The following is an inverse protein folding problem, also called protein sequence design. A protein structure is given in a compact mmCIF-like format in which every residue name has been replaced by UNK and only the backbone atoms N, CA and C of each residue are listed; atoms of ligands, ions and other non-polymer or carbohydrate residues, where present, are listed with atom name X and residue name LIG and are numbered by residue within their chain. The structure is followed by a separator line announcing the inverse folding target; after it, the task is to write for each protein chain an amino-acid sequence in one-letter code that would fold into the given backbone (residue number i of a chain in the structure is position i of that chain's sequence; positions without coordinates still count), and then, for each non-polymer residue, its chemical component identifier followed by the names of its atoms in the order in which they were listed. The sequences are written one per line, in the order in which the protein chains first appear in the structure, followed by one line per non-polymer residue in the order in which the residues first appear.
data_IF_310553083375
#
_entry.id   IF_310553083375
#
_cell.length_a   1.000
_cell.length_b   1.000
_cell.length_c   1.000
_cell.angle_alpha   90.00
_cell.angle_beta   90.00
_cell.angle_gamma   90.00
#
_symmetry.space_group_name_H-M   'P 1'
#
loop_
_entity.id
_entity.type
_entity.pdbx_description
1 polymer ?
#
# COMPACT_ATOMS: atom_id res chain seq x y z
N UNK A 1 -13.14 -19.54 -23.32
CA UNK A 1 -12.33 -19.51 -23.88
C UNK A 1 -12.32 -19.52 -21.72
N UNK A 2 -12.36 -20.57 -21.23
CA UNK A 2 -12.08 -20.45 -19.77
C UNK A 2 -10.80 -20.44 -20.04
N UNK A 3 -10.19 -19.12 -19.25
CA UNK A 3 -9.14 -19.35 -18.44
C UNK A 3 -8.90 -19.62 -17.34
N UNK A 4 -8.39 -20.83 -17.11
CA UNK A 4 -7.99 -21.63 -16.09
C UNK A 4 -7.13 -20.84 -15.07
N UNK A 5 -7.39 -20.59 -13.96
CA UNK A 5 -6.38 -19.51 -13.16
C UNK A 5 -5.73 -20.57 -12.50
N UNK A 6 -4.42 -20.45 -13.13
CA UNK A 6 -3.83 -21.43 -12.58
C UNK A 6 -2.91 -20.52 -11.42
N UNK A 7 -3.07 -20.69 -10.12
CA UNK A 7 -3.00 -20.32 -8.75
C UNK A 7 -1.24 -20.23 -8.51
N UNK A 8 -0.73 -19.36 -9.30
CA UNK A 8 0.86 -19.13 -9.28
C UNK A 8 1.09 -19.20 -8.51
N UNK A 9 0.77 -18.92 -7.04
CA UNK A 9 1.33 -19.21 -5.84
C UNK A 9 0.42 -19.90 -4.87
N UNK A 10 1.06 -20.56 -4.06
CA UNK A 10 0.23 -21.45 -3.12
C UNK A 10 -0.49 -20.57 -2.12
N UNK A 11 0.09 -19.75 -1.53
CA UNK A 11 -0.32 -18.56 -0.61
C UNK A 11 -0.05 -17.27 -0.43
N UNK A 12 0.39 -16.63 -1.91
CA UNK A 12 0.29 -15.50 -2.46
C UNK A 12 -0.92 -14.52 -3.05
N UNK A 13 -2.45 -14.89 -2.43
CA UNK A 13 -3.47 -14.13 -3.47
C UNK A 13 -3.30 -12.95 -3.85
N UNK A 14 -3.70 -12.41 -4.55
CA UNK A 14 -3.52 -11.15 -5.31
C UNK A 14 -2.26 -10.46 -5.71
N UNK A 15 -1.58 -11.59 -6.11
CA UNK A 15 -0.08 -11.33 -6.68
C UNK A 15 -0.52 -11.12 -8.11
N UNK A 16 0.19 -10.04 -9.05
CA UNK A 16 0.26 -9.99 -10.44
C UNK A 16 1.62 -8.76 -10.71
N UNK A 17 1.74 -8.79 -11.92
CA UNK A 17 2.94 -7.67 -12.63
C UNK A 17 1.64 -6.41 -12.42
N UNK A 18 2.27 -5.15 -12.28
CA UNK A 18 1.04 -4.21 -12.20
C UNK A 18 0.75 -3.25 -13.45
N UNK A 19 1.85 -4.27 -14.42
CA UNK A 19 1.48 -3.58 -15.59
C UNK A 19 1.91 -4.79 -16.65
N UNK A 20 0.44 -5.29 -16.87
CA UNK A 20 0.22 -6.03 -17.69
C UNK A 20 0.84 -6.28 -19.57
N UNK A 21 0.57 -7.41 -20.07
CA UNK A 21 0.60 -7.47 -21.46
C UNK A 21 0.23 -6.66 -22.07
N UNK A 22 -1.08 -6.13 -22.23
CA UNK A 22 -1.91 -5.00 -22.93
C UNK A 22 -1.43 -3.78 -22.44
N UNK A 23 -0.92 -3.29 -21.17
CA UNK A 23 -0.45 -2.33 -20.50
C UNK A 23 0.66 -1.93 -21.04
N UNK A 24 1.33 -2.58 -21.06
CA UNK A 24 2.62 -2.69 -21.73
C UNK A 24 2.59 -2.37 -23.37
N UNK A 25 1.95 -3.35 -23.99
CA UNK A 25 1.81 -2.98 -25.07
C UNK A 25 1.07 -1.19 -25.70
N UNK A 26 -0.02 -1.22 -25.03
CA UNK A 26 -0.45 0.41 -25.14
C UNK A 26 0.36 2.11 -24.21
N UNK A 27 0.88 1.66 -23.64
CA UNK A 27 1.32 2.85 -22.82
C UNK A 27 3.40 2.43 -22.77
N UNK A 28 3.83 1.48 -23.64
CA UNK A 28 5.74 1.43 -23.55
C UNK A 28 5.82 1.08 -21.86
N UNK A 29 4.98 0.32 -21.39
CA UNK A 29 6.15 0.58 -19.74
C UNK A 29 6.25 -1.41 -19.94
N UNK A 30 7.64 -1.09 -19.29
CA UNK A 30 8.47 -2.24 -18.41
C UNK A 30 6.87 -2.88 -17.97
N UNK A 31 6.88 -4.35 -17.60
CA UNK A 31 5.93 -5.19 -17.21
C UNK A 31 6.29 -6.11 -16.35
N UNK A 32 7.94 -6.32 -16.11
CA UNK A 32 8.30 -7.48 -15.17
C UNK A 32 9.22 -6.42 -13.89
N UNK A 33 9.45 -5.02 -14.19
CA UNK A 33 9.83 -4.36 -12.84
C UNK A 33 9.51 -4.31 -11.63
N UNK A 34 7.79 -4.28 -11.71
CA UNK A 34 7.23 -3.88 -10.25
C UNK A 34 5.87 -4.64 -9.99
N UNK A 35 5.34 -5.62 -9.28
CA UNK A 35 4.90 -6.72 -9.10
C UNK A 35 3.72 -5.93 -7.69
N UNK A 36 2.55 -6.32 -7.70
CA UNK A 36 1.74 -6.12 -6.18
C UNK A 36 1.28 -7.82 -5.81
N UNK A 37 0.82 -7.71 -4.72
CA UNK A 37 0.32 -8.84 -4.18
C UNK A 37 -0.46 -8.73 -2.98
N UNK A 38 -0.97 -9.69 -1.57
CA UNK A 38 -1.47 -9.44 -0.44
C UNK A 38 -0.05 -9.58 0.53
N UNK A 39 -0.37 -9.61 1.45
CA UNK A 39 0.89 -10.20 2.61
C UNK A 39 1.50 -10.98 2.28
N UNK A 40 2.94 -11.47 2.49
CA UNK A 40 3.73 -12.20 2.56
C UNK A 40 3.84 -13.22 3.89
N UNK A 41 3.05 -12.85 4.62
CA UNK A 41 3.65 -13.30 5.85
C UNK A 41 3.09 -14.79 6.09
N UNK A 42 2.61 -15.33 5.29
CA UNK A 42 1.78 -17.13 5.12
C UNK A 42 2.27 -17.31 3.89
N UNK A 43 3.45 -17.02 3.42
CA UNK A 43 4.04 -17.86 2.24
C UNK A 43 4.67 -19.22 2.39
N UNK A 44 4.65 -19.85 1.43
CA UNK A 44 4.79 -21.48 1.50
C UNK A 44 6.69 -21.41 1.11
N UNK A 45 7.37 -22.58 1.31
CA UNK A 45 8.55 -22.43 1.31
C UNK A 45 8.46 -22.53 -0.73
N UNK A 46 7.69 -22.98 -1.45
CA UNK A 46 7.95 -23.04 -2.87
C UNK A 46 7.31 -22.34 -3.48
N UNK A 47 6.52 -21.09 -2.54
CA UNK A 47 6.22 -19.50 -2.68
C UNK A 47 7.58 -18.32 -2.82
N UNK A 48 8.34 -18.79 -1.70
CA UNK A 48 9.58 -18.16 -1.21
C UNK A 48 10.09 -18.57 -2.56
N UNK A 49 10.64 -19.77 -2.99
CA UNK A 49 11.71 -19.99 -3.76
C UNK A 49 10.89 -19.28 -5.52
N UNK A 50 9.79 -19.15 -5.64
CA UNK A 50 9.31 -18.87 -6.78
C UNK A 50 9.33 -17.15 -6.63
N UNK A 51 9.24 -16.43 -5.35
CA UNK A 51 9.77 -15.03 -5.44
C UNK A 51 11.31 -14.71 -6.02
N UNK A 52 11.73 -15.67 -4.65
CA UNK A 52 13.53 -15.46 -5.25
C UNK A 52 14.19 -15.79 -6.45
N UNK A 53 13.57 -17.15 -6.55
CA UNK A 53 14.75 -17.73 -7.68
C UNK A 53 13.75 -17.39 -9.79
N UNK A 54 12.71 -17.52 -9.03
CA UNK A 54 12.05 -17.03 -10.61
C UNK A 54 11.23 -15.43 -11.00
N UNK A 55 11.05 -14.98 -10.30
CA UNK A 55 10.85 -13.64 -10.33
C UNK A 55 11.59 -12.93 -10.08
N UNK A 56 12.93 -13.32 -9.15
CA UNK A 56 13.81 -12.50 -8.37
C UNK A 56 13.60 -11.04 -8.13
N UNK A 57 12.66 -11.24 -7.25
CA UNK A 57 12.25 -10.05 -6.41
C UNK A 57 13.78 -9.44 -5.27
N UNK A 58 13.78 -8.40 -5.92
CA UNK A 58 15.08 -8.07 -4.93
C UNK A 58 14.56 -6.94 -3.96
N UNK A 59 13.40 -6.32 -3.84
CA UNK A 59 12.57 -5.25 -2.81
C UNK A 59 11.03 -5.59 -2.69
N UNK A 60 10.91 -5.56 -1.51
CA UNK A 60 9.84 -6.06 -0.79
C UNK A 60 8.95 -4.35 -0.42
N UNK A 61 8.27 -3.66 -1.09
CA UNK A 61 7.84 -2.45 -0.44
C UNK A 61 6.71 -3.05 0.57
N UNK A 62 6.95 -2.94 1.78
CA UNK A 62 5.61 -3.00 2.49
C UNK A 62 5.12 -2.20 3.74
N UNK A 63 4.07 -1.82 2.83
CA UNK A 63 3.30 -0.62 3.31
C UNK A 63 2.22 -0.68 4.48
N UNK A 64 2.53 -1.42 5.24
CA UNK A 64 2.09 -1.58 6.71
C UNK A 64 3.23 -1.27 8.04
N UNK A 65 2.85 -0.84 8.60
CA UNK A 65 3.51 -0.20 10.14
C UNK A 65 4.32 -1.69 10.72
N UNK A 66 5.40 -0.99 10.86
CA UNK A 66 6.02 -2.28 11.20
C UNK A 66 5.49 -2.98 12.68
N UNK A 67 4.52 -2.42 13.53
CA UNK A 67 3.89 -2.84 14.77
C UNK A 67 2.86 -4.31 13.76
N UNK A 68 1.94 -3.61 12.72
CA UNK A 68 1.49 -4.72 11.76
C UNK A 68 2.49 -5.76 11.28
N UNK A 69 3.25 -5.18 10.98
CA UNK A 69 4.28 -6.83 10.70
C UNK A 69 4.54 -7.14 11.71
N UNK A 70 5.01 -6.57 12.88
CA UNK A 70 5.37 -7.81 14.07
C UNK A 70 4.29 -8.42 14.57
N UNK A 71 3.03 -8.02 14.42
CA UNK A 71 1.57 -8.43 15.04
C UNK A 71 0.73 -9.69 13.73
N UNK A 72 1.22 -9.62 12.67
CA UNK A 72 1.29 -10.26 12.10
C UNK A 72 1.13 -11.94 12.18
N UNK A 73 0.35 -12.85 11.81
CA UNK A 73 0.80 -14.31 12.41
C UNK A 73 1.05 -14.57 10.97
N UNK A 74 2.15 -16.03 10.99
CA UNK A 74 2.86 -16.43 10.15
C UNK A 74 4.00 -17.16 10.21
N UNK A 75 4.68 -17.51 9.37
CA UNK A 75 6.28 -17.92 9.11
C UNK A 75 7.22 -17.44 9.07
N UNK A 76 6.62 -16.13 8.39
CA UNK A 76 7.29 -14.96 7.60
C UNK A 76 8.55 -15.80 6.85
N UNK A 77 8.66 -17.04 6.67
CA UNK A 77 9.92 -17.33 6.03
C UNK A 77 10.49 -16.35 4.95
N UNK A 78 9.97 -15.17 4.84
CA UNK A 78 10.90 -14.47 3.68
C UNK A 78 11.95 -13.44 4.76
N UNK A 79 11.76 -13.56 6.10
CA UNK A 79 12.09 -12.31 7.01
C UNK A 79 13.52 -12.41 6.95
N UNK A 80 13.97 -13.96 6.88
CA UNK A 80 15.41 -14.05 6.97
C UNK A 80 16.22 -13.36 5.66
N UNK A 81 15.63 -13.96 4.22
CA UNK A 81 16.09 -13.63 3.24
C UNK A 81 16.04 -11.90 2.65
N UNK A 82 15.56 -11.02 3.90
CA UNK A 82 15.77 -9.66 3.17
C UNK A 82 16.36 -8.68 4.91
N UNK A 83 16.89 -7.53 4.07
CA UNK A 83 17.55 -6.86 5.10
C UNK A 83 16.10 -6.22 5.77
N UNK A 84 15.30 -6.09 6.50
CA UNK A 84 14.51 -5.07 6.87
C UNK A 84 14.99 -4.30 7.68
N UNK A 85 14.07 -3.12 6.95
CA UNK A 85 14.70 -1.05 6.82
C UNK A 85 13.48 -0.84 6.93
N UNK A 86 12.48 -0.41 8.63
CA UNK A 86 11.82 0.15 9.12
C UNK A 86 11.35 2.04 8.72
N UNK A 87 10.27 2.26 7.73
CA UNK A 87 10.47 3.54 7.31
C UNK A 87 8.98 4.33 7.92
N UNK A 88 9.41 5.82 8.98
CA UNK A 88 9.04 6.48 9.33
C UNK A 88 8.26 7.65 8.49
N UNK A 89 7.82 7.54 7.23
CA UNK A 89 7.56 9.13 7.24
C UNK A 89 7.62 10.41 7.70
N UNK A 90 8.24 11.42 7.90
CA UNK A 90 8.22 12.18 8.74
C UNK A 90 6.88 13.53 8.36
N UNK A 91 6.15 13.87 8.76
CA UNK A 91 5.15 15.02 8.87
C UNK A 91 5.35 16.40 9.20
N UNK A 92 6.52 16.65 9.67
CA UNK A 92 7.06 17.82 10.20
C UNK A 92 7.88 18.68 9.19
N UNK A 93 8.79 18.06 8.22
CA UNK A 93 9.22 19.01 7.28
C UNK A 93 8.82 18.90 6.14
N UNK A 94 8.45 20.40 5.67
CA UNK A 94 8.29 20.45 4.69
C UNK A 94 9.05 20.05 3.08
N UNK A 95 8.32 19.77 2.56
CA UNK A 95 8.80 18.65 0.94
C UNK A 95 9.48 19.04 0.51
N UNK A 96 10.94 19.85 0.37
CA UNK A 96 11.68 20.24 0.08
C UNK A 96 13.21 19.26 0.48
N UNK A 97 12.98 17.50 0.19
CA UNK A 97 14.32 17.03 0.12
C UNK A 97 13.82 15.73 -0.35
N UNK A 98 15.35 14.71 -0.17
CA UNK A 98 15.31 13.73 -0.10
C UNK A 98 14.91 12.84 0.31
N UNK A 99 14.89 11.65 0.19
CA UNK A 99 14.13 10.27 0.97
C UNK A 99 14.87 10.17 2.13
N UNK A 100 16.19 10.49 2.49
CA UNK A 100 16.94 10.89 3.90
C UNK A 100 16.27 11.76 4.76
N UNK A 101 15.33 12.75 4.30
CA UNK A 101 14.59 14.08 4.99
C UNK A 101 13.17 13.33 5.35
N UNK A 102 13.16 12.59 5.18
CA UNK A 102 11.64 11.80 5.51
C UNK A 102 11.46 10.63 6.53
N UNK A 103 12.86 10.32 7.55
CA UNK A 103 12.99 9.68 8.27
C UNK A 103 12.45 10.31 10.00
N UNK A 104 11.65 10.54 10.53
CA UNK A 104 11.51 10.33 11.78
C UNK A 104 12.60 10.40 12.82
N UNK A 105 13.56 9.27 12.72
CA UNK A 105 14.66 8.92 13.97
C UNK A 105 15.80 9.19 13.17
N UNK A 106 17.04 9.85 13.33
CA UNK A 106 18.15 9.66 13.19
C UNK A 106 19.22 8.37 14.00
N UNK A 107 20.33 8.39 13.49
CA UNK A 107 21.13 9.06 12.81
C UNK A 107 21.70 9.70 12.16
N UNK A 108 22.70 10.41 11.99
CA UNK A 108 22.83 11.67 11.10
C UNK A 108 23.71 10.91 9.82
N UNK A 109 23.79 9.73 9.94
CA UNK A 109 24.38 8.82 8.35
C UNK A 109 23.63 7.71 8.83
N UNK A 110 22.84 7.09 8.51
CA UNK A 110 22.77 6.62 6.59
C UNK A 110 21.63 6.22 6.33
N UNK A 111 20.97 6.17 5.41
CA UNK A 111 19.32 5.15 4.63
C UNK A 111 20.64 4.13 4.27
N UNK A 112 21.03 3.18 5.25
CA UNK A 112 21.98 2.32 5.10
C UNK A 112 21.17 0.78 4.86
N UNK A 113 20.30 1.25 3.68
CA UNK A 113 20.30 -0.40 2.89
C UNK A 113 21.24 -0.66 2.00
N UNK A 114 21.59 -1.82 2.08
CA UNK A 114 22.63 -2.29 0.44
C UNK A 114 22.03 -2.57 -0.05
N UNK A 115 22.67 -2.01 -1.71
CA UNK A 115 21.80 -2.09 -2.90
C UNK A 115 22.29 -3.70 -3.36
N UNK A 116 23.29 -4.50 -3.08
CA UNK A 116 23.85 -5.30 -3.24
C UNK A 116 22.82 -6.56 -1.93
N UNK A 117 22.07 -6.42 -1.61
CA UNK A 117 21.40 -7.35 -1.02
C UNK A 117 19.87 -7.02 -0.88
N UNK A 118 18.57 -8.50 -0.69
CA UNK A 118 17.38 -7.64 -0.80
C UNK A 118 16.92 -6.88 0.21
N UNK A 119 16.31 -6.35 0.37
CA UNK A 119 15.65 -4.95 1.24
C UNK A 119 13.95 -5.14 1.45
N UNK A 120 13.82 -5.02 2.67
CA UNK A 120 12.23 -4.68 2.63
C UNK A 120 11.94 -4.01 3.53
N UNK A 121 11.42 -3.17 2.94
CA UNK A 121 11.09 -1.69 3.67
C UNK A 121 9.65 -1.74 4.00
N UNK A 122 9.73 -1.55 5.52
CA UNK A 122 8.16 -1.46 6.17
C UNK A 122 7.85 -0.10 6.27
N UNK A 123 7.22 0.61 5.15
CA UNK A 123 6.66 2.01 5.54
C UNK A 123 5.24 1.84 6.16
N UNK A 124 5.47 2.74 7.08
CA UNK A 124 4.38 3.35 8.38
C UNK A 124 3.65 4.16 7.27
N UNK A 125 2.36 3.52 6.67
CA UNK A 125 1.13 4.46 6.06
C UNK A 125 0.55 5.48 6.73
N UNK A 126 -0.10 5.15 8.05
CA UNK A 126 -0.47 5.83 8.65
C UNK A 126 0.00 6.49 9.64
N UNK A 127 0.31 7.05 9.66
CA UNK A 127 1.40 8.16 10.72
C UNK A 127 0.44 8.32 12.19
N UNK A 128 1.30 8.66 13.27
CA UNK A 128 0.63 8.87 14.45
C UNK A 128 0.07 10.22 13.90
N UNK A 129 0.06 11.29 13.40
CA UNK A 129 -0.67 12.29 13.25
C UNK A 129 -2.23 11.62 12.36
N UNK A 130 -2.06 10.90 11.29
CA UNK A 130 -3.38 10.48 10.87
C UNK A 130 -4.21 9.93 11.92
N UNK A 131 -3.49 9.18 12.61
CA UNK A 131 -4.28 8.35 13.91
C UNK A 131 -4.85 9.45 14.62
N UNK A 132 -4.20 10.43 15.02
CA UNK A 132 -4.57 11.55 16.33
C UNK A 132 -5.62 12.23 15.27
N UNK A 133 -5.46 12.31 14.19
CA UNK A 133 -6.46 13.05 13.49
C UNK A 133 -8.12 12.75 13.40
N UNK A 134 -7.75 10.91 12.97
CA UNK A 134 -9.40 10.14 13.03
C UNK A 134 -9.54 10.05 14.25
N UNK A 135 -8.45 9.93 15.95
CA UNK A 135 -8.94 10.52 17.15
C UNK A 135 -9.90 11.15 17.17
N UNK A 136 -9.15 12.51 16.93
CA UNK A 136 -9.96 13.88 17.16
C UNK A 136 -11.33 14.14 16.46
N UNK A 137 -11.29 13.19 15.23
CA UNK A 137 -12.69 13.67 14.34
C UNK A 137 -14.02 12.92 15.01
N UNK A 138 -13.94 12.22 15.94
CA UNK A 138 -15.30 11.51 16.40
C UNK A 138 -15.41 12.46 17.92
N UNK A 139 -16.72 11.98 18.06
CA UNK A 139 -16.94 12.61 19.32
C UNK A 139 -16.99 12.64 20.36
N UNK A 140 -16.05 13.41 21.60
CA UNK A 140 -15.33 13.57 22.77
C UNK A 140 -16.49 11.98 23.77
N UNK A 141 -17.34 11.98 23.68
CA UNK A 141 -18.10 10.84 24.42
C UNK A 141 -17.82 9.64 23.42
N UNK A 142 -17.27 9.49 22.23
CA UNK A 142 -16.52 8.43 22.07
C UNK A 142 -15.38 8.07 21.91
N UNK A 143 -14.66 9.25 22.30
CA UNK A 143 -13.29 9.28 22.37
C UNK A 143 -13.19 8.68 23.89
N UNK A 144 -13.85 9.39 24.68
CA UNK A 144 -13.75 8.47 26.12
C UNK A 144 -13.91 7.06 26.24
N UNK A 145 -15.42 6.84 25.48
CA UNK A 145 -15.41 5.29 25.45
C UNK A 145 -14.38 4.50 24.77
N UNK A 146 -13.83 4.80 23.72
CA UNK A 146 -13.36 4.52 23.51
C UNK A 146 -12.11 3.82 24.32
N UNK A 147 -11.47 5.32 24.91
CA UNK A 147 -10.33 4.99 26.11
C UNK A 147 -10.44 4.00 26.65
N UNK A 148 -11.84 3.55 27.33
CA UNK A 148 -12.32 3.09 28.43
C UNK A 148 -12.27 1.45 27.78
N UNK A 149 -12.37 1.04 26.36
CA UNK A 149 -12.50 0.03 26.05
C UNK A 149 -10.77 -0.18 25.39
N UNK A 150 -9.89 0.80 24.99
CA UNK A 150 -8.99 0.09 25.18
C UNK A 150 -7.58 0.02 26.62
N UNK A 151 -8.63 -0.02 27.65
CA UNK A 151 -7.94 0.08 28.90
C UNK A 151 -8.73 -1.80 29.12
N UNK A 152 -10.01 -2.20 28.81
CA UNK A 152 -10.40 -3.07 28.94
C UNK A 152 -9.56 -4.21 27.82
N UNK A 153 -9.27 -3.73 26.81
CA UNK A 153 -8.43 -4.23 25.84
C UNK A 153 -7.14 -5.07 26.31
N UNK A 154 -6.67 -4.04 27.06
CA UNK A 154 -5.25 -3.96 27.77
C UNK A 154 -5.39 -5.39 28.81
N UNK A 155 -6.51 -5.57 29.53
CA UNK A 155 -6.82 -6.37 30.60
C UNK A 155 -6.90 -7.62 30.55
N UNK A 156 -7.72 -7.59 29.26
CA UNK A 156 -8.17 -8.76 29.19
C UNK A 156 -8.12 -9.75 27.87
N UNK A 157 -7.21 -8.77 26.83
CA UNK A 157 -6.64 -9.17 25.58
C UNK A 157 -7.65 -9.44 24.33
N UNK A 158 -8.64 -8.55 24.43
CA UNK A 158 -9.72 -8.44 23.44
C UNK A 158 -9.51 -7.05 22.18
N UNK A 159 -10.44 -7.09 21.78
CA UNK A 159 -10.42 -6.29 20.58
C UNK A 159 -11.28 -4.89 20.51
N UNK A 160 -12.02 -4.67 21.62
CA UNK A 160 -13.38 -4.18 21.47
C UNK A 160 -13.09 -2.58 20.98
N UNK A 161 -12.03 -2.02 21.27
CA UNK A 161 -11.60 -0.71 21.01
C UNK A 161 -11.40 -0.57 19.73
N UNK A 162 -10.46 -1.00 18.91
CA UNK A 162 -10.16 -1.23 17.36
C UNK A 162 -11.80 -1.36 16.96
N UNK A 163 -12.17 -2.36 17.07
CA UNK A 163 -13.64 -2.50 16.36
C UNK A 163 -14.10 -1.45 16.79
N UNK A 164 -15.13 -1.37 17.78
CA UNK A 164 -16.08 -0.28 18.13
C UNK A 164 -15.93 1.43 17.29
N UNK A 165 -14.45 1.61 17.33
CA UNK A 165 -13.43 3.16 17.13
C UNK A 165 -13.69 2.76 15.80
N UNK A 166 -13.27 1.83 15.00
CA UNK A 166 -13.39 1.72 13.05
C UNK A 166 -15.32 1.46 13.00
N UNK A 167 -15.82 1.07 13.83
CA UNK A 167 -17.17 0.95 12.82
C UNK A 167 -17.74 2.35 13.06
N UNK A 168 -17.18 3.21 14.11
CA UNK A 168 -18.10 4.75 13.88
C UNK A 168 -17.32 5.92 13.54
N UNK A 169 -15.76 5.40 12.91
CA UNK A 169 -15.32 6.00 12.16
C UNK A 169 -15.36 6.06 10.25
N UNK A 170 -15.52 5.15 10.48
CA UNK A 170 -15.49 4.36 8.79
C UNK A 170 -16.77 3.97 8.22
N UNK A 171 -18.10 3.13 8.99
CA UNK A 171 -18.94 3.00 8.42
C UNK A 171 -20.31 3.76 7.69
N UNK A 172 -20.18 4.77 8.65
CA UNK A 172 -20.94 5.75 7.66
C UNK A 172 -20.30 7.04 6.45
N UNK A 173 -19.12 6.86 6.34
CA UNK A 173 -18.61 7.61 5.42
C UNK A 173 -17.90 7.03 4.32
N UNK A 174 -17.60 4.88 4.39
CA UNK A 174 -17.84 4.58 3.66
C UNK A 174 -16.23 4.50 2.73
N UNK A 175 -16.07 3.46 2.41
CA UNK A 175 -14.52 3.17 1.23
C UNK A 175 -14.07 4.34 0.96
N UNK A 176 -14.90 5.06 -0.12
CA UNK A 176 -14.39 6.42 -0.97
C UNK A 176 -13.55 7.55 0.00
N UNK A 177 -14.34 8.11 1.13
CA UNK A 177 -14.03 8.92 2.01
C UNK A 177 -12.65 8.78 3.10
N UNK A 178 -12.74 6.62 3.20
CA UNK A 178 -11.28 6.64 3.62
C UNK A 178 -10.22 6.62 2.76
N UNK A 179 -10.74 6.47 1.03
CA UNK A 179 -9.36 6.55 0.27
C UNK A 179 -8.98 7.77 0.27
N UNK A 180 -9.89 8.80 0.18
CA UNK A 180 -9.59 10.36 0.50
C UNK A 180 -8.67 10.72 1.42
N UNK A 181 -9.35 10.42 2.90
CA UNK A 181 -8.64 10.58 3.53
C UNK A 181 -6.92 10.08 3.56
N UNK A 182 -6.79 8.96 3.16
CA UNK A 182 -5.59 8.42 2.77
C UNK A 182 -4.79 8.97 1.89
N UNK A 183 -4.98 10.07 0.71
CA UNK A 183 -4.54 10.77 -0.30
C UNK A 183 -4.20 11.78 0.35
N UNK A 184 -5.21 12.49 1.55
CA UNK A 184 -5.18 13.84 2.16
C UNK A 184 -4.03 14.05 3.55
N UNK A 185 -4.25 13.08 3.64
CA UNK A 185 -3.65 13.01 5.52
C UNK A 185 -1.83 11.87 4.88
N UNK A 186 -2.04 11.33 4.43
CA UNK A 186 -0.80 9.70 4.16
C UNK A 186 0.75 10.30 3.22
N UNK A 187 0.31 12.14 2.52
CA UNK A 187 1.12 12.03 1.85
C UNK A 187 3.17 12.20 1.99
N UNK A 188 3.49 12.19 3.23
CA UNK A 188 4.54 11.47 3.24
C UNK A 188 5.10 10.40 2.86
N UNK A 189 4.36 8.97 3.32
CA UNK A 189 4.27 7.81 3.17
C UNK A 189 4.16 7.72 1.71
N UNK A 190 3.27 8.37 1.25
CA UNK A 190 2.96 8.40 -0.28
C UNK A 190 4.17 8.74 -1.22
N UNK A 191 4.76 9.78 -1.03
CA UNK A 191 6.07 10.59 -1.55
C UNK A 191 7.36 9.63 -1.36
N UNK A 192 7.22 8.38 0.05
CA UNK A 192 8.56 7.76 -0.04
C UNK A 192 8.44 6.77 -0.50
N UNK A 193 7.22 5.85 -1.17
CA UNK A 193 6.70 5.30 -1.70
C UNK A 193 7.23 5.74 -3.43
N UNK A 194 6.47 6.59 -4.07
CA UNK A 194 7.19 6.93 -4.82
C UNK A 194 8.33 7.31 -5.53
N UNK A 195 9.22 7.92 -4.15
CA UNK A 195 10.76 7.96 -3.95
C UNK A 195 11.03 6.54 -4.25
N UNK A 196 10.92 5.72 -3.50
CA UNK A 196 11.60 4.85 -3.60
C UNK A 196 11.26 3.89 -4.47
N UNK A 197 9.68 3.54 -5.12
CA UNK A 197 10.02 2.93 -6.93
C UNK A 197 10.87 3.71 -8.07
N UNK A 198 11.10 4.90 -7.61
CA UNK A 198 11.87 5.61 -8.88
C UNK A 198 13.22 5.48 -8.54
N UNK A 199 14.08 4.31 -8.00
CA UNK A 199 15.38 3.76 -7.94
C UNK A 199 15.27 2.23 -8.50
N UNK A 200 15.89 2.63 -9.77
CA UNK A 200 15.48 1.05 -10.78
C UNK A 200 16.51 -0.12 -10.05
N UNK A 201 17.51 0.48 -9.50
CA UNK A 201 18.86 -0.47 -8.80
C UNK A 201 18.18 -1.47 -7.65
N UNK A 202 16.42 -0.91 -7.53
CA UNK A 202 16.02 -1.44 -6.60
C UNK A 202 14.91 -3.13 -7.22
N UNK A 203 14.80 -2.67 -8.38
CA UNK A 203 13.74 -3.73 -9.44
C UNK A 203 14.36 -4.79 -9.88
N UNK A 204 13.43 -6.21 -9.19
CA UNK A 204 12.57 -6.24 -9.46
C UNK A 204 11.83 -5.86 -8.14
N UNK A 205 10.80 -5.12 -7.62
CA UNK A 205 9.64 -4.81 -6.66
C UNK A 205 8.56 -5.34 -6.07
N UNK A 206 8.26 -6.11 -5.41
CA UNK A 206 6.92 -6.08 -4.72
C UNK A 206 6.59 -5.33 -3.73
N UNK A 207 5.55 -5.36 -4.30
CA UNK A 207 4.06 -3.55 -3.74
C UNK A 207 3.39 -4.45 -2.68
N UNK A 208 3.05 -4.65 -1.37
CA UNK A 208 1.91 -5.36 -0.96
C UNK A 208 1.42 -4.13 0.37
N UNK A 209 0.58 -4.90 1.06
CA UNK A 209 0.11 -3.95 2.03
C UNK A 209 -0.51 -5.40 2.87
N UNK A 210 -1.99 -5.03 3.77
CA UNK A 210 -2.49 -6.22 4.41
C UNK A 210 -3.04 -7.15 2.90
N UNK A 211 -3.71 -6.58 2.35
CA UNK A 211 -4.86 -7.18 1.45
C UNK A 211 -4.12 -6.62 -0.11
N UNK A 212 -3.08 -5.82 -0.57
CA UNK A 212 -2.64 -5.71 -1.50
C UNK A 212 -3.79 -4.89 -2.50
N UNK A 213 -5.01 -4.84 -1.80
CA UNK A 213 -6.16 -3.90 -2.38
C UNK A 213 -5.69 -2.46 -2.23
N UNK A 214 -6.55 -1.84 -0.98
CA UNK A 214 -6.49 -0.31 -0.82
C UNK A 214 -5.02 0.83 -0.81
N UNK A 215 -4.04 0.44 0.27
CA UNK A 215 -2.78 1.35 0.68
C UNK A 215 -2.27 0.70 -0.92
N UNK A 216 -2.15 -0.69 -1.48
CA UNK A 216 -1.37 -0.60 -2.71
C UNK A 216 -2.14 -0.41 -3.68
N UNK A 217 -3.04 -0.13 -3.97
CA UNK A 217 -4.15 0.24 -4.97
C UNK A 217 -3.69 1.86 -5.15
N UNK A 218 -3.53 2.49 -4.15
CA UNK A 218 -3.90 3.80 -4.59
C UNK A 218 -2.20 3.93 -4.64
N UNK A 219 -1.36 3.60 -4.09
CA UNK A 219 0.19 3.41 -4.57
C UNK A 219 -0.06 3.02 -5.97
N UNK A 220 -0.41 2.10 -6.39
CA UNK A 220 -0.30 1.49 -8.02
C UNK A 220 -1.03 2.43 -9.06
N UNK A 221 -1.78 2.69 -8.77
CA UNK A 221 -3.03 3.88 -9.50
C UNK A 221 -1.97 5.33 -9.71
N UNK A 222 -1.56 6.25 -9.17
CA UNK A 222 -0.77 6.96 -8.39
C UNK A 222 1.01 6.71 -9.40
N UNK A 223 1.27 5.68 -9.76
CA UNK A 223 2.44 5.20 -10.22
C UNK A 223 2.52 4.86 -11.74
N UNK A 224 0.74 4.22 -12.03
CA UNK A 224 0.80 4.01 -13.23
C UNK A 224 0.40 5.51 -13.97
N UNK A 225 -0.11 6.32 -13.09
CA UNK A 225 -0.85 7.95 -13.75
C UNK A 225 0.49 8.47 -13.96
N UNK A 226 1.99 8.08 -13.42
CA UNK A 226 3.14 9.22 -13.26
C UNK A 226 3.67 8.80 -14.67
N UNK A 227 3.01 7.40 -15.55
CA UNK A 227 3.33 6.90 -16.81
C UNK A 227 2.97 7.23 -17.82
N UNK A 228 1.15 7.67 -17.30
CA UNK A 228 0.84 8.57 -18.26
C UNK A 228 -0.70 7.60 -18.90
N UNK A 229 -0.39 6.29 -18.15
CA UNK A 229 -1.72 5.74 -18.16
C UNK A 229 -2.62 6.19 -17.72
N UNK A 230 -4.40 5.83 -18.91
CA UNK A 230 -5.68 6.09 -18.65
C UNK A 230 -6.23 6.36 -17.33
N UNK A 231 -7.33 7.01 -16.88
CA UNK A 231 -8.01 6.87 -16.12
C UNK A 231 -9.05 5.34 -15.69
N UNK A 232 -9.50 4.84 -16.54
CA UNK A 232 -9.95 3.25 -16.71
C UNK A 232 -9.33 2.26 -16.90
N UNK A 233 -7.93 2.57 -17.40
CA UNK A 233 -7.09 1.44 -17.10
C UNK A 233 -6.33 1.31 -15.93
N UNK A 234 -6.53 2.47 -14.97
CA UNK A 234 -6.14 2.48 -13.75
C UNK A 234 -7.28 1.77 -12.47
N UNK A 235 -8.74 2.45 -13.34
CA UNK A 235 -9.59 1.70 -12.47
C UNK A 235 -9.74 0.26 -12.67
N UNK A 236 -9.53 -0.12 -13.40
CA UNK A 236 -10.09 -1.71 -13.90
C UNK A 236 -8.35 -2.60 -13.66
N UNK A 237 -7.18 -2.19 -13.32
CA UNK A 237 -5.62 -2.50 -13.06
C UNK A 237 -6.49 -2.44 -11.44
N UNK A 238 -7.47 -1.48 -10.88
CA UNK A 238 -7.16 -1.82 -9.56
C UNK A 238 -8.70 -2.99 -9.13
N UNK A 239 -10.01 -2.67 -9.59
CA UNK A 239 -10.52 -3.79 -9.71
C UNK A 239 -10.65 -5.08 -9.67
N UNK A 240 -9.30 -5.47 -10.63
CA UNK A 240 -8.50 -6.80 -10.67
C UNK A 240 -8.31 -7.66 -9.01
N UNK A 241 -8.77 -6.58 -8.42
CA UNK A 241 -8.10 -7.35 -6.97
C UNK A 241 -9.66 -7.87 -6.46
N UNK A 242 -10.91 -7.64 -7.31
CA UNK A 242 -12.08 -8.05 -6.43
C UNK A 242 -11.64 -10.00 -6.58
N UNK A 243 -11.35 -10.31 -7.96
CA UNK A 243 -10.64 -11.75 -8.46
C UNK A 243 -9.28 -11.86 -7.11
N UNK A 244 -8.39 -11.46 -7.21
CA UNK A 244 -7.24 -11.59 -6.45
C UNK A 244 -7.27 -12.08 -5.54
N UNK A 245 -8.53 -11.68 -4.49
CA UNK A 245 -8.85 -11.93 -3.04
C UNK A 245 -10.06 -12.84 -2.62
N UNK A 246 -10.53 -13.44 -4.03
CA UNK A 246 -11.95 -14.59 -4.21
C UNK A 246 -10.67 -15.55 -3.47
N UNK A 247 -9.88 -16.50 -3.53
CA UNK A 247 -9.42 -17.41 -3.07
C UNK A 247 -9.23 -17.76 -1.21
N UNK A 248 -9.37 -16.21 -0.70
CA UNK A 248 -9.21 -16.20 0.12
C UNK A 248 -10.16 -14.78 1.02
N UNK A 249 -11.38 -14.52 0.47
CA UNK A 249 -12.93 -14.10 0.45
C UNK A 249 -13.15 -13.92 2.13
N UNK A 250 -13.30 -15.58 2.58
CA UNK A 250 -13.76 -15.96 3.91
C UNK A 250 -12.82 -15.32 4.98
N UNK A 251 -11.32 -15.08 4.62
CA UNK A 251 -10.66 -14.53 5.54
C UNK A 251 -10.37 -12.71 5.58
N UNK A 252 -10.85 -12.08 4.46
CA UNK A 252 -10.77 -10.87 4.06
C UNK A 252 -12.28 -10.08 4.94
N UNK A 253 -13.31 -11.45 4.56
CA UNK A 253 -14.58 -10.96 5.61
C UNK A 253 -14.52 -11.42 6.86
N UNK A 254 -13.43 -11.84 7.36
CA UNK A 254 -13.24 -12.24 8.91
C UNK A 254 -12.32 -10.92 9.36
N UNK A 255 -11.36 -10.76 9.37
CA UNK A 255 -10.64 -9.33 9.01
C UNK A 255 -11.10 -8.10 9.35
N UNK A 256 -11.93 -8.12 8.38
CA UNK A 256 -12.64 -6.27 7.50
C UNK A 256 -14.33 -6.92 8.72
N UNK A 257 -14.63 -7.30 8.32
CA UNK A 257 -16.22 -7.59 9.25
C UNK A 257 -16.01 -8.11 10.57
N UNK A 258 -15.41 -9.24 10.83
CA UNK A 258 -15.73 -9.69 11.93
C UNK A 258 -15.16 -8.96 12.50
N UNK A 259 -13.19 -9.02 12.40
CA UNK A 259 -12.79 -7.81 13.78
C UNK A 259 -12.32 -6.71 13.66
N UNK A 260 -12.67 -6.05 12.30
CA UNK A 260 -12.89 -4.19 12.67
C UNK A 260 -14.05 -3.97 12.76
N UNK A 261 -14.92 -4.78 12.43
CA UNK A 261 -16.59 -4.06 12.78
C UNK A 261 -16.97 -3.27 11.26
N UNK A 262 -16.46 -3.64 10.14
CA UNK A 262 -16.54 -2.81 9.49
C UNK A 262 -17.88 -3.32 8.09
N UNK A 263 -18.55 -2.85 7.55
CA UNK A 263 -19.52 -3.26 6.72
C UNK A 263 -18.84 -4.10 5.54
N UNK A 264 -19.92 -5.11 5.01
CA UNK A 264 -19.33 -5.78 3.67
C UNK A 264 -18.99 -5.42 2.40
N UNK A 265 -19.30 -3.87 2.33
CA UNK A 265 -18.87 -3.01 1.31
C UNK A 265 -17.20 -2.84 1.21
N UNK A 266 -17.11 -2.65 2.56
CA UNK A 266 -14.78 -2.81 2.91
C UNK A 266 -14.74 -3.97 2.36
N UNK A 267 -15.04 -5.10 1.94
CA UNK A 267 -14.07 -6.32 1.32
C UNK A 267 -14.15 -6.26 0.20
N UNK A 268 -15.03 -5.44 -0.50
CA UNK A 268 -15.07 -5.56 -2.38
C UNK A 268 -14.20 -4.58 -2.93
N UNK A 269 -13.14 -4.67 -4.25
CA UNK A 269 -12.51 -3.93 -4.61
C UNK A 269 -13.36 -3.46 -6.32
N UNK A 270 -14.79 -2.69 -5.81
CA UNK A 270 -15.45 -1.76 -6.39
C UNK A 270 -14.60 -0.60 -7.74
N UNK A 271 -14.45 -0.61 -8.85
CA UNK A 271 -13.81 0.03 -9.78
C UNK A 271 -14.71 1.56 -9.56
N UNK A 272 -15.72 1.36 -9.29
CA UNK A 272 -16.68 2.89 -9.28
C UNK A 272 -15.80 3.87 -7.63
N UNK A 273 -15.17 2.88 -7.08
CA UNK A 273 -14.42 3.74 -5.65
C UNK A 273 -13.27 4.25 -5.98
N UNK A 274 -12.57 3.79 -7.05
CA UNK A 274 -11.08 4.02 -7.48
C UNK A 274 -11.31 5.36 -8.36
N UNK A 275 -12.58 5.02 -9.31
CA UNK A 275 -13.04 6.17 -10.62
C UNK A 275 -13.18 7.12 -10.01
N UNK A 276 -13.83 6.90 -8.49
CA UNK A 276 -14.50 8.24 -7.75
C UNK A 276 -13.40 9.45 -7.03
N UNK A 277 -12.22 8.19 -6.49
CA UNK A 277 -11.16 8.75 -6.27
C UNK A 277 -9.94 9.88 -6.90
N UNK A 278 -10.24 9.10 -8.27
CA UNK A 278 -9.23 9.69 -8.79
C UNK A 278 -9.92 11.04 -9.89
N UNK A 279 -11.20 11.14 -9.74
CA UNK A 279 -12.13 11.83 -9.71
C UNK A 279 -12.12 13.21 -8.76
N UNK A 280 -12.31 13.20 -7.93
CA UNK A 280 -12.00 14.13 -6.49
C UNK A 280 -10.34 14.36 -6.75
N UNK A 281 -9.35 14.22 -7.05
CA UNK A 281 -7.82 14.25 -6.86
C UNK A 281 -7.69 15.38 -8.60
N UNK A 282 -8.81 14.88 -9.76
CA UNK A 282 -8.89 15.87 -10.85
C UNK A 282 -8.94 16.97 -10.04
N UNK A 283 -10.67 16.69 -9.58
CA UNK A 283 -11.45 18.11 -9.08
C UNK A 283 -10.50 19.15 -8.38
N UNK A 284 -10.09 18.39 -7.25
CA UNK A 284 -8.96 19.26 -6.02
C UNK A 284 -7.77 19.84 -6.41
N UNK A 285 -6.61 18.82 -7.39
CA UNK A 285 -5.85 19.52 -7.80
C UNK A 285 -4.97 19.88 -8.81
N UNK A 286 -6.19 19.06 -9.65
CA UNK A 286 -6.14 19.85 -11.53
C UNK A 286 -5.58 18.35 -11.48
N UNK A 287 -4.69 17.54 -11.43
CA UNK A 287 -4.06 16.06 -12.16
C UNK A 287 -3.50 15.49 -11.39
N UNK A 288 -3.63 14.19 -11.32
CA UNK A 288 -2.45 13.19 -10.05
C UNK A 288 -1.29 13.84 -10.58
N UNK A 289 -0.30 14.60 -11.22
CA UNK A 289 0.87 15.21 -11.14
C UNK A 289 1.02 15.84 -10.77
N UNK A 290 0.07 16.85 -10.34
CA UNK A 290 -0.02 18.21 -9.19
C UNK A 290 -0.30 17.68 -8.19
N UNK A 291 -1.10 16.54 -7.55
CA UNK A 291 -1.03 16.07 -6.46
C UNK A 291 0.15 15.38 -6.22
N UNK A 292 1.30 14.52 -6.86
CA UNK A 292 2.18 14.09 -6.36
C UNK A 292 2.98 15.17 -6.16
N UNK A 293 3.38 16.05 -6.65
CA UNK A 293 4.30 17.56 -6.53
C UNK A 293 3.63 18.20 -5.40
N UNK A 294 2.26 18.22 -4.87
CA UNK A 294 2.05 18.19 -3.18
C UNK A 294 2.39 17.56 -2.24
N UNK A 295 2.31 16.32 -2.49
CA UNK A 295 3.29 15.27 -1.65
C UNK A 295 4.76 15.23 -1.21
N UNK A 296 5.36 16.08 -2.26
CA UNK A 296 7.16 16.52 -2.25
C UNK A 296 7.41 15.27 -3.29
N UNK A 297 6.47 14.89 -4.13
CA UNK A 297 7.53 13.80 -5.13
C UNK A 297 7.61 14.95 -6.89
N UNK A 298 8.28 15.62 -6.67
CA UNK A 298 8.89 16.71 -7.60
C UNK A 298 8.67 15.90 -9.10
N UNK A 299 8.03 17.13 -10.16
CA UNK A 299 8.07 16.97 -11.06
C UNK A 299 9.17 16.02 -11.90
N UNK A 300 10.24 16.63 -11.38
CA UNK A 300 11.86 15.75 -12.50
C UNK A 300 11.34 14.60 -11.51
N UNK A 301 11.02 14.17 -10.49
CA UNK A 301 11.03 12.88 -10.01
C UNK A 301 10.56 12.17 -10.95
N UNK A 302 9.14 12.63 -11.04
CA UNK A 302 8.08 11.87 -11.86
C UNK A 302 8.32 11.62 -12.93
N UNK A 303 9.29 12.40 -13.69
CA UNK A 303 9.82 12.35 -15.58
C UNK A 303 10.65 11.57 -15.23
N UNK A 304 11.57 11.39 -14.39
CA UNK A 304 12.88 10.38 -14.17
C UNK A 304 11.64 8.73 -13.80
N UNK A 305 10.97 8.70 -13.01
CA UNK A 305 10.27 7.47 -12.55
C UNK A 305 9.71 7.06 -14.07
N UNK A 306 8.81 8.42 -14.38
CA UNK A 306 8.54 7.63 -16.26
C UNK A 306 9.20 7.19 -16.81
N UNK A 307 10.42 7.64 -17.22
CA UNK A 307 11.73 7.37 -17.86
C UNK A 307 12.35 5.72 -17.96
N UNK A 308 12.42 5.92 -16.21
CA UNK A 308 12.72 4.31 -15.36
C UNK A 308 11.89 3.18 -15.54
N UNK A 309 10.81 3.09 -16.19
CA UNK A 309 10.18 2.38 -16.62
C UNK A 309 9.59 2.24 -18.20
N UNK A 310 9.67 3.42 -18.60
CA UNK A 310 9.85 2.80 -20.07
C UNK A 310 10.59 1.84 -20.76
N UNK A 311 10.10 1.25 -21.81
CA UNK A 311 10.89 0.50 -22.68
C UNK A 311 11.87 1.05 -23.72
N UNK A 312 13.45 1.01 -23.28
CA UNK A 312 14.32 1.38 -24.51
C UNK A 312 14.32 0.55 -26.02
N UNK A 313 13.61 1.88 -26.55
CA UNK A 313 14.07 1.77 -27.78
C UNK A 313 15.01 1.28 -28.42
#
# INVERSE_FOLDING_TARGET
MTIESDCIFDNLPNFRPVVDEECKKRYNIVNNAIYRSSRTDWVTQSDVDRLLNHYNIKTILDIRSAKEYQRANGSKLLHSAFNIVPFYPDTLGKYEGSLYSMLIHKPKNTLQYNVNVRNRFLIDFFTSEVILTNFFRVSIGLRLFSLLLLLIDKLFHTNFFMKTFAFFLFNDRGLLNQYIDMVEHCKPAIAACMKLINRQELYPMLIHCAHGKDRTGIIVALLLACCGVDDETLVNEYARSEAGLNPIKKRVYAEICTTLGLKHTFTHANSETMRNLLGYIHKKYGSVRKYLESTGFSYEEQDQLKSNLMLKS
#
